data_IF_559362275642
#
_entry.id   IF_559362275642
#
_cell.length_a   1.000
_cell.length_b   1.000
_cell.length_c   1.000
_cell.angle_alpha   90.00
_cell.angle_beta   90.00
_cell.angle_gamma   90.00
#
_symmetry.space_group_name_H-M   'P 1'
#
loop_
_entity.id
_entity.type
_entity.pdbx_description
1 polymer ?
#
# COMPACT_ATOMS: atom_id res chain seq x y z
N UNK A 1 19.30 8.36 -0.81
CA UNK A 1 18.84 9.85 0.05
C UNK A 1 17.40 9.20 0.32
N UNK A 2 16.88 9.51 -0.56
CA UNK A 2 14.97 9.20 -0.36
C UNK A 2 14.71 8.30 0.20
N UNK A 3 14.58 7.00 -0.17
CA UNK A 3 15.15 5.35 0.35
C UNK A 3 15.11 5.66 1.57
N UNK A 4 16.47 6.08 2.12
CA UNK A 4 16.68 6.41 3.77
C UNK A 4 15.98 7.19 4.25
N UNK A 5 15.39 8.24 3.79
CA UNK A 5 14.25 9.21 4.30
C UNK A 5 13.12 8.58 4.68
N UNK A 6 12.63 7.59 3.61
CA UNK A 6 11.31 7.00 3.63
C UNK A 6 11.35 6.03 4.51
N UNK A 7 12.74 5.08 4.98
CA UNK A 7 12.72 4.21 6.07
C UNK A 7 12.36 4.62 7.44
N UNK A 8 13.42 5.84 7.74
CA UNK A 8 13.19 6.46 8.61
C UNK A 8 11.99 6.74 9.08
N UNK A 9 11.33 7.61 8.30
CA UNK A 9 10.07 7.52 9.01
C UNK A 9 8.98 7.05 8.81
N UNK A 10 8.93 5.86 8.35
CA UNK A 10 7.85 4.69 7.81
C UNK A 10 8.32 4.12 9.69
N UNK A 11 10.02 4.27 10.03
CA UNK A 11 9.97 4.05 11.56
C UNK A 11 9.35 4.27 12.51
N UNK A 12 9.53 5.67 12.07
CA UNK A 12 9.13 6.87 12.98
C UNK A 12 7.19 6.86 13.54
N UNK A 13 6.91 6.86 12.30
CA UNK A 13 5.53 6.11 12.15
C UNK A 13 5.35 4.97 13.28
N UNK A 14 5.88 3.56 12.89
CA UNK A 14 5.97 2.59 13.67
C UNK A 14 5.81 2.85 15.06
N UNK A 15 6.86 3.50 16.06
CA UNK A 15 7.29 4.04 17.30
C UNK A 15 5.76 5.01 17.90
N UNK A 16 5.30 6.17 16.91
CA UNK A 16 4.28 6.49 17.36
C UNK A 16 3.17 5.51 17.47
N UNK A 17 2.70 4.96 16.30
CA UNK A 17 1.66 3.92 16.92
C UNK A 17 1.57 3.14 17.78
N UNK A 18 2.77 2.76 17.81
CA UNK A 18 2.97 1.70 19.43
C UNK A 18 3.23 2.31 20.44
N UNK A 19 3.61 3.84 20.57
CA UNK A 19 3.09 4.63 21.52
C UNK A 19 1.73 4.66 21.91
N UNK A 20 1.19 5.33 20.93
CA UNK A 20 -0.21 5.73 21.23
C UNK A 20 -1.69 4.41 21.55
N UNK A 21 -0.58 2.63 21.12
CA UNK A 21 -1.84 1.73 21.09
C UNK A 21 -1.06 1.04 22.17
N UNK A 22 -0.46 1.68 23.59
CA UNK A 22 0.51 1.02 24.45
C UNK A 22 -0.50 0.29 25.37
N UNK A 23 -1.15 0.70 25.70
CA UNK A 23 -2.46 0.22 26.72
C UNK A 23 -3.13 -0.85 26.09
N UNK A 24 -4.00 -0.84 24.63
CA UNK A 24 -4.55 -2.11 24.12
C UNK A 24 -3.44 -2.85 23.87
N UNK A 25 -2.46 -2.76 23.72
CA UNK A 25 -1.51 -3.59 22.89
C UNK A 25 -1.05 -4.62 24.10
N UNK A 26 -0.87 -3.84 25.75
CA UNK A 26 -0.72 -4.73 26.68
C UNK A 26 -1.97 -5.64 27.14
N UNK A 27 -3.49 -5.45 26.99
CA UNK A 27 -4.39 -5.95 27.12
C UNK A 27 -4.27 -7.18 25.76
N UNK A 28 -3.61 -7.64 24.93
CA UNK A 28 -4.06 -8.23 23.88
C UNK A 28 -2.73 -9.42 23.96
N UNK A 29 -3.49 -10.79 23.87
CA UNK A 29 -2.59 -11.84 24.07
C UNK A 29 -1.57 -11.82 23.49
N UNK A 30 -1.00 -11.56 21.96
CA UNK A 30 -0.13 -11.77 21.54
C UNK A 30 0.52 -10.16 21.15
N UNK A 31 0.20 -9.04 21.39
CA UNK A 31 0.70 -7.15 20.88
C UNK A 31 1.07 -7.50 22.45
N UNK A 32 0.98 -8.03 23.10
CA UNK A 32 1.80 -7.61 24.83
C UNK A 32 3.10 -7.99 24.50
N UNK A 33 3.65 -8.36 23.88
CA UNK A 33 4.71 -8.76 23.12
C UNK A 33 5.88 -8.21 22.70
N UNK A 34 5.29 -6.82 22.06
CA UNK A 34 5.75 -5.57 21.51
C UNK A 34 6.66 -4.72 22.53
N UNK A 35 8.02 -4.61 22.00
CA UNK A 35 8.95 -4.04 22.98
C UNK A 35 8.44 -2.65 24.29
N UNK A 36 7.43 -1.66 23.30
CA UNK A 36 6.78 -0.63 24.37
C UNK A 36 6.11 -1.48 24.74
N UNK A 37 4.75 -2.32 24.47
CA UNK A 37 4.05 -2.96 25.81
C UNK A 37 4.47 -3.91 26.63
N UNK A 38 5.62 -4.58 26.65
CA UNK A 38 6.14 -5.39 27.14
C UNK A 38 7.34 -4.79 28.14
N UNK A 39 7.32 -3.15 28.10
CA UNK A 39 8.25 -2.59 28.78
C UNK A 39 9.65 -2.76 28.16
N UNK A 40 10.53 -3.47 27.71
CA UNK A 40 11.66 -3.60 27.16
C UNK A 40 12.36 -2.50 26.76
N UNK A 41 11.74 -1.42 26.10
CA UNK A 41 11.57 -0.08 25.76
C UNK A 41 11.15 0.64 26.41
N UNK A 42 11.57 1.56 27.05
CA UNK A 42 10.86 2.59 27.90
C UNK A 42 10.14 3.61 26.86
N UNK A 43 8.77 3.75 27.39
CA UNK A 43 8.47 5.18 26.57
C UNK A 43 9.08 6.25 26.29
N UNK A 44 10.30 6.57 27.13
CA UNK A 44 11.02 7.82 26.86
C UNK A 44 11.83 7.47 26.07
N UNK A 45 12.43 6.52 25.67
CA UNK A 45 13.33 6.06 25.14
C UNK A 45 12.59 5.99 23.74
N UNK A 46 11.44 5.40 23.27
CA UNK A 46 11.08 5.35 22.55
C UNK A 46 10.55 6.95 21.70
N UNK A 47 10.14 7.71 22.76
CA UNK A 47 9.79 9.37 22.19
C UNK A 47 11.25 9.68 21.61
N UNK A 48 12.55 9.66 22.02
CA UNK A 48 13.77 10.36 21.80
C UNK A 48 14.00 9.67 20.22
N UNK A 49 13.78 8.30 20.21
CA UNK A 49 14.42 7.58 18.89
C UNK A 49 13.10 8.03 17.66
N UNK A 50 12.18 8.39 17.91
CA UNK A 50 11.09 9.12 17.11
C UNK A 50 11.30 10.10 16.54
N UNK A 51 11.80 11.00 17.51
CA UNK A 51 12.18 11.96 17.02
C UNK A 51 13.84 12.47 16.64
N UNK A 52 14.26 11.87 17.15
CA UNK A 52 15.74 11.08 16.10
C UNK A 52 15.48 10.64 15.02
N UNK A 53 14.24 10.05 14.25
CA UNK A 53 14.47 8.87 13.45
C UNK A 53 13.18 10.28 12.37
N UNK A 54 12.58 11.07 12.95
CA UNK A 54 11.51 12.09 12.27
C UNK A 54 12.64 13.15 12.11
N UNK A 55 13.49 13.65 12.90
CA UNK A 55 14.67 14.98 12.44
C UNK A 55 15.69 14.40 11.07
N UNK A 56 16.42 12.89 11.52
CA UNK A 56 17.00 12.90 10.04
C UNK A 56 15.96 12.54 9.13
N UNK A 57 15.31 11.96 9.47
CA UNK A 57 14.08 11.91 7.74
C UNK A 57 13.85 13.23 6.95
N UNK A 58 13.95 14.06 7.55
CA UNK A 58 13.32 15.43 7.45
C UNK A 58 14.38 16.41 6.89
N UNK A 59 15.77 16.07 7.90
CA UNK A 59 16.58 16.56 6.56
C UNK A 59 17.24 15.86 5.95
N UNK A 60 17.16 14.56 5.75
CA UNK A 60 17.55 13.71 4.10
C UNK A 60 16.65 14.20 3.34
N UNK A 61 15.43 14.66 3.51
CA UNK A 61 14.19 14.53 2.49
C UNK A 61 14.88 16.12 1.87
N UNK A 62 15.08 16.89 2.47
CA UNK A 62 15.18 18.56 2.11
C UNK A 62 16.66 18.34 1.40
N UNK A 63 17.73 17.58 1.78
CA UNK A 63 18.78 17.91 0.96
C UNK A 63 18.33 17.13 -0.43
N UNK A 64 17.00 16.25 -0.73
CA UNK A 64 17.58 16.23 -1.94
C UNK A 64 16.81 16.99 -2.69
N UNK A 65 15.02 17.70 -2.43
CA UNK A 65 14.40 18.83 -2.58
C UNK A 65 13.13 19.23 -2.07
N UNK A 66 12.93 19.82 -1.71
CA UNK A 66 11.57 21.07 -0.75
C UNK A 66 10.43 20.12 -1.42
N UNK A 67 10.27 19.32 -2.58
CA UNK A 67 8.86 18.41 -3.03
C UNK A 67 8.90 17.40 -2.32
N UNK A 68 10.24 16.48 -2.39
CA UNK A 68 10.11 15.08 -1.59
C UNK A 68 10.48 15.43 0.08
N UNK A 69 10.71 16.44 0.88
CA UNK A 69 10.30 17.13 2.17
C UNK A 69 8.68 16.92 2.01
N UNK A 70 8.14 17.86 1.37
CA UNK A 70 6.57 17.95 1.64
C UNK A 70 6.01 16.69 1.52
N UNK A 71 6.48 15.69 0.48
CA UNK A 71 5.59 14.31 0.76
C UNK A 71 5.57 13.40 1.65
N UNK A 72 7.14 13.33 1.91
CA UNK A 72 7.82 13.09 3.20
C UNK A 72 6.74 13.36 5.11
N UNK A 73 6.43 14.18 4.55
CA UNK A 73 5.59 15.38 6.12
C UNK A 73 4.08 14.94 5.80
N UNK A 74 3.75 15.23 4.52
CA UNK A 74 2.37 14.30 4.25
C UNK A 74 2.00 13.28 4.41
N UNK A 75 3.08 12.37 4.26
CA UNK A 75 2.94 10.75 4.37
C UNK A 75 3.17 10.80 6.51
N UNK A 76 3.79 11.54 6.80
CA UNK A 76 3.70 11.22 8.67
C UNK A 76 2.44 11.56 8.70
N UNK A 77 1.80 13.16 8.49
CA UNK A 77 0.55 13.67 8.63
C UNK A 77 -0.59 12.90 7.93
N UNK A 78 -0.77 12.03 7.21
CA UNK A 78 -1.26 11.20 6.56
C UNK A 78 -1.51 10.12 7.61
N UNK A 79 0.10 9.09 8.29
CA UNK A 79 -0.04 8.05 9.28
C UNK A 79 -0.62 8.64 10.63
N UNK A 80 -0.61 10.17 11.30
CA UNK A 80 -0.91 10.16 12.23
C UNK A 80 -2.66 10.29 12.26
N UNK A 81 -3.11 10.71 11.37
CA UNK A 81 -4.42 10.94 11.02
C UNK A 81 -5.16 9.71 11.19
N UNK A 82 -4.44 8.62 9.95
CA UNK A 82 -4.93 7.36 10.08
C UNK A 82 -4.85 6.49 11.73
N UNK A 83 -3.76 6.67 12.48
CA UNK A 83 -3.67 6.64 13.85
C UNK A 83 -4.45 6.57 14.57
N UNK A 84 -5.25 7.85 14.80
CA UNK A 84 -5.66 8.63 15.64
C UNK A 84 -7.41 8.26 15.58
N UNK A 85 -7.88 8.37 13.96
CA UNK A 85 -9.64 8.42 14.39
C UNK A 85 -10.00 8.07 12.73
N UNK A 86 -9.47 8.10 11.38
CA UNK A 86 -9.77 7.76 10.52
C UNK A 86 -9.86 6.44 10.25
N UNK A 87 -8.92 5.90 10.59
CA UNK A 87 -8.99 3.80 10.83
C UNK A 87 -10.53 3.91 10.87
N UNK A 88 -11.53 4.53 11.13
CA UNK A 88 -13.08 4.29 11.52
C UNK A 88 -14.05 5.18 10.84
N UNK A 89 -13.47 5.28 9.59
CA UNK A 89 -14.50 5.76 7.95
C UNK A 89 -14.46 4.72 6.99
N UNK A 90 -15.38 4.16 7.16
CA UNK A 90 -15.35 3.64 5.55
C UNK A 90 -15.03 3.92 4.44
N UNK A 91 -14.26 3.43 3.88
CA UNK A 91 -13.82 3.82 2.22
C UNK A 91 -12.18 4.76 2.66
N UNK A 92 -12.49 6.02 3.19
CA UNK A 92 -11.82 6.76 4.10
C UNK A 92 -10.20 6.07 4.13
N UNK A 93 -10.29 5.36 5.06
CA UNK A 93 -9.01 4.05 5.81
C UNK A 93 -8.40 3.25 4.12
N UNK A 94 -8.89 3.21 3.16
CA UNK A 94 -8.36 2.64 2.00
C UNK A 94 -7.68 3.91 1.01
N UNK A 95 -8.19 4.81 1.35
CA UNK A 95 -8.03 5.97 0.98
C UNK A 95 -6.97 6.73 1.41
N UNK A 96 -6.55 6.90 2.46
CA UNK A 96 -5.26 7.20 2.87
C UNK A 96 -4.25 6.13 3.62
N UNK A 97 -4.15 4.65 3.03
CA UNK A 97 -3.77 3.56 2.95
C UNK A 97 -2.93 4.18 1.19
N UNK A 98 -3.57 4.06 0.38
CA UNK A 98 -3.37 4.02 -1.26
C UNK A 98 -2.56 5.64 -1.11
N UNK A 99 -3.08 6.63 -0.72
CA UNK A 99 -2.07 8.13 -0.36
C UNK A 99 -1.39 7.77 -0.01
N UNK A 100 -1.06 6.93 1.03
CA UNK A 100 0.24 6.69 1.27
C UNK A 100 1.67 6.04 0.49
N UNK A 101 1.16 5.13 -0.19
CA UNK A 101 1.73 4.42 -1.66
C UNK A 101 1.95 5.47 -2.61
N UNK A 102 1.12 6.55 -2.85
CA UNK A 102 1.29 7.56 -3.93
C UNK A 102 2.21 8.32 -3.58
N UNK A 103 2.05 9.10 -1.96
CA UNK A 103 3.37 10.05 -1.79
C UNK A 103 4.96 9.22 -1.70
N UNK A 104 4.79 7.89 -1.48
CA UNK A 104 6.17 7.05 -1.69
C UNK A 104 6.38 6.93 -3.26
N UNK A 105 5.60 7.03 -4.45
CA UNK A 105 5.67 6.97 -5.64
C UNK A 105 6.29 8.45 -6.34
N UNK A 106 5.69 9.18 -5.98
CA UNK A 106 5.89 11.01 -6.62
C UNK A 106 7.27 11.12 -5.64
N UNK A 107 7.61 11.18 -4.70
CA UNK A 107 8.70 11.30 -3.41
C UNK A 107 9.63 10.63 -4.41
N UNK A 108 9.99 9.38 -4.66
CA UNK A 108 10.63 8.38 -5.57
C UNK A 108 10.74 9.10 -6.66
N UNK A 109 10.14 9.55 -8.04
CA UNK A 109 9.97 10.40 -9.23
C UNK A 109 10.73 11.72 -9.06
N UNK A 110 10.11 12.56 -8.21
CA UNK A 110 10.77 13.84 -7.75
C UNK A 110 12.03 13.47 -7.50
N UNK A 111 12.76 12.72 -6.20
CA UNK A 111 13.94 12.53 -5.92
C UNK A 111 15.02 12.28 -7.24
N UNK A 112 14.63 11.81 -8.45
CA UNK A 112 15.34 11.35 -9.23
C UNK A 112 15.04 12.40 -10.60
N UNK A 113 14.05 13.66 -10.23
CA UNK A 113 14.17 14.19 -11.10
C UNK A 113 13.16 14.41 -12.15
N UNK A 114 12.22 13.06 -12.49
CA UNK A 114 11.33 12.63 -13.77
C UNK A 114 10.36 12.78 -13.11
N UNK A 115 9.52 13.76 -13.92
CA UNK A 115 8.07 14.04 -13.49
C UNK A 115 7.81 12.56 -13.92
N UNK A 116 6.35 12.21 -12.94
CA UNK A 116 5.67 10.94 -13.12
C UNK A 116 4.76 10.82 -14.06
N UNK A 117 4.31 10.17 -15.04
CA UNK A 117 3.13 10.19 -16.22
C UNK A 117 2.08 10.43 -15.02
N UNK A 118 1.03 11.15 -15.59
CA UNK A 118 -0.64 11.59 -14.89
C UNK A 118 -0.96 9.70 -14.65
N UNK A 119 -1.11 9.07 -16.50
CA UNK A 119 -1.27 7.89 -16.40
C UNK A 119 -0.44 6.59 -15.38
N UNK A 120 0.22 6.82 -14.90
CA UNK A 120 1.00 5.90 -14.11
C UNK A 120 0.80 6.30 -12.83
N UNK A 121 0.12 7.33 -12.42
CA UNK A 121 -0.09 7.85 -10.87
C UNK A 121 -1.63 7.14 -10.94
N UNK A 122 -2.22 7.60 -11.81
CA UNK A 122 -3.52 7.07 -11.67
C UNK A 122 -4.21 5.52 -11.43
N UNK A 123 -3.04 4.70 -12.63
CA UNK A 123 -2.60 3.21 -12.24
C UNK A 123 -1.99 2.61 -11.01
N UNK A 124 -1.12 3.72 -10.22
CA UNK A 124 -1.06 3.48 -9.09
C UNK A 124 -1.89 3.93 -8.38
N UNK A 125 -2.90 4.76 -8.04
CA UNK A 125 -4.01 4.89 -7.37
C UNK A 125 -4.72 3.69 -7.23
N UNK A 126 -5.12 3.27 -8.53
CA UNK A 126 -6.03 2.12 -9.10
C UNK A 126 -5.72 1.50 -8.52
N UNK A 127 -4.57 0.22 -8.41
CA UNK A 127 -3.83 -0.80 -8.00
C UNK A 127 -3.98 -0.44 -6.31
N UNK A 128 -3.00 0.69 -6.14
CA UNK A 128 -3.38 0.47 -4.61
C UNK A 128 -5.20 0.62 -3.64
N UNK A 129 -5.92 1.14 -4.23
CA UNK A 129 -7.07 1.09 -3.96
C UNK A 129 -7.70 -0.41 -4.11
N UNK A 130 -7.44 -0.91 -5.18
CA UNK A 130 -7.71 -2.29 -5.75
C UNK A 130 -6.99 -3.44 -4.49
N UNK A 131 -6.19 -3.58 -3.76
CA UNK A 131 -5.52 -3.92 -3.29
C UNK A 131 -5.86 -3.97 -1.64
N UNK A 132 -6.66 -2.41 -1.17
CA UNK A 132 -6.89 -1.80 -0.17
C UNK A 132 -8.26 -2.89 0.31
N UNK A 133 -8.78 -2.64 -1.52
CA UNK A 133 -10.46 -3.41 -0.89
C UNK A 133 -10.62 -4.71 -0.67
N UNK A 134 -9.70 -5.66 -1.77
CA UNK A 134 -9.59 -6.90 -2.08
C UNK A 134 -8.89 -7.30 -0.48
N UNK A 135 -7.94 -6.76 0.41
CA UNK A 135 -7.60 -6.94 1.85
C UNK A 135 -9.52 -6.91 2.96
N UNK A 136 -9.77 -5.61 2.74
CA UNK A 136 -11.04 -5.75 3.87
C UNK A 136 -12.15 -6.55 3.07
N UNK A 137 -12.27 -7.22 1.85
CA UNK A 137 -12.73 -8.44 1.94
C UNK A 137 -12.50 -9.50 2.31
N UNK A 138 -11.32 -9.81 3.11
CA UNK A 138 -10.64 -11.31 2.97
C UNK A 138 -10.44 -10.78 4.46
N UNK A 139 -10.91 -10.20 5.19
CA UNK A 139 -10.97 -9.58 6.45
C UNK A 139 -12.56 -9.91 6.95
N UNK A 140 -13.38 -9.82 6.06
CA UNK A 140 -14.50 -9.81 6.40
C UNK A 140 -15.19 -10.97 6.05
N UNK A 141 -14.35 -11.78 5.18
CA UNK A 141 -14.93 -12.94 5.37
C UNK A 141 -14.37 -13.73 6.17
N UNK A 142 -13.42 -13.91 6.89
CA UNK A 142 -12.86 -14.24 8.04
C UNK A 142 -13.35 -13.99 9.39
N UNK A 143 -14.12 -13.10 9.43
CA UNK A 143 -15.32 -13.07 10.35
C UNK A 143 -16.11 -13.60 10.40
N UNK A 144 -16.74 -13.71 9.37
CA UNK A 144 -18.19 -14.68 9.06
C UNK A 144 -17.32 -16.65 9.18
N UNK A 145 -16.10 -16.48 9.51
CA UNK A 145 -15.51 -18.17 9.08
C UNK A 145 -15.39 -18.77 10.75
N UNK A 146 -15.51 -17.62 12.08
CA UNK A 146 -15.74 -17.84 13.39
C UNK A 146 -14.04 -17.97 14.15
N UNK A 147 -12.83 -17.43 12.75
CA UNK A 147 -11.65 -17.66 14.17
C UNK A 147 -11.74 -16.46 14.99
N UNK A 148 -12.49 -16.54 15.96
CA UNK A 148 -12.35 -15.46 16.79
C UNK A 148 -10.79 -14.96 17.59
N UNK A 149 -10.32 -15.57 16.90
CA UNK A 149 -8.37 -15.27 18.18
C UNK A 149 -8.05 -14.08 17.81
N UNK A 150 -8.51 -13.31 16.74
CA UNK A 150 -7.36 -12.00 16.23
C UNK A 150 -8.18 -10.84 16.04
N UNK A 151 -9.59 -11.13 16.60
CA UNK A 151 -10.48 -10.09 15.98
C UNK A 151 -11.38 -9.01 16.73
N UNK A 152 -11.27 -9.65 17.88
CA UNK A 152 -12.00 -9.06 19.30
C UNK A 152 -12.30 -6.93 19.87
N UNK A 153 -10.96 -6.78 18.62
CA UNK A 153 -10.85 -5.11 19.29
C UNK A 153 -10.54 -4.38 17.68
N UNK A 154 -10.75 -5.20 16.53
CA UNK A 154 -9.90 -4.80 15.46
C UNK A 154 -10.70 -4.17 14.53
N UNK A 155 -11.89 -3.40 14.26
CA UNK A 155 -13.19 -2.23 14.03
C UNK A 155 -14.59 -2.50 13.81
N UNK A 156 -14.99 -1.22 14.41
CA UNK A 156 -16.29 -0.99 13.88
C UNK A 156 -16.52 -1.31 12.50
N UNK A 157 -15.70 -0.58 11.77
CA UNK A 157 -16.05 -0.58 10.60
C UNK A 157 -16.41 -1.32 9.74
N UNK A 158 -15.68 -2.84 10.05
CA UNK A 158 -16.14 -3.86 9.27
C UNK A 158 -17.87 -4.21 9.37
N UNK A 159 -18.03 -3.83 9.96
CA UNK A 159 -19.72 -3.69 10.55
C UNK A 159 -20.55 -3.11 9.89
N UNK A 160 -20.08 -1.89 8.69
CA UNK A 160 -20.70 -1.17 7.60
C UNK A 160 -20.37 -1.37 6.07
N UNK A 161 -19.17 -2.88 6.41
CA UNK A 161 -19.18 -2.75 4.84
C UNK A 161 -20.31 -4.38 4.27
N UNK A 162 -20.65 -3.77 3.53
CA UNK A 162 -21.65 -5.06 2.44
C UNK A 162 -20.26 -6.07 1.81
N UNK A 163 -20.75 -7.18 1.62
CA UNK A 163 -19.59 -8.24 0.88
C UNK A 163 -19.82 -7.49 -0.89
N UNK A 164 -21.20 -7.38 -0.85
CA UNK A 164 -21.27 -6.91 -2.68
C UNK A 164 -20.98 -5.79 -2.85
N UNK A 165 -21.45 -4.30 -1.91
CA UNK A 165 -20.19 -2.97 -2.04
C UNK A 165 -18.69 -3.32 -2.55
N UNK A 166 -17.99 -4.25 -1.42
CA UNK A 166 -16.69 -4.08 -1.37
C UNK A 166 -16.08 -5.54 -3.29
N UNK A 167 -17.42 -5.97 -3.38
CA UNK A 167 -17.21 -6.32 -4.72
C UNK A 167 -17.36 -5.85 -6.35
N UNK A 168 -18.05 -4.50 -6.02
CA UNK A 168 -18.16 -3.57 -6.71
C UNK A 168 -16.94 -2.70 -7.04
N UNK A 169 -16.30 -2.30 -5.65
CA UNK A 169 -15.26 -1.31 -5.23
C UNK A 169 -14.00 -1.70 -6.05
N UNK A 170 -13.79 -3.07 -5.67
CA UNK A 170 -13.18 -3.91 -6.29
C UNK A 170 -13.13 -4.54 -8.20
N UNK A 171 -14.30 -4.53 -8.71
CA UNK A 171 -14.51 -4.70 -10.10
C UNK A 171 -14.42 -3.03 -10.82
N UNK A 172 -14.48 -1.92 -9.89
CA UNK A 172 -14.14 -0.74 -10.59
C UNK A 172 -12.92 -0.34 -10.58
N UNK A 173 -12.05 -0.72 -9.49
CA UNK A 173 -10.62 -0.35 -9.30
C UNK A 173 -9.58 -1.04 -10.05
N UNK A 174 -10.14 -2.71 -10.13
CA UNK A 174 -9.60 -3.17 -11.30
C UNK A 174 -10.08 -2.46 -12.79
N UNK A 175 -10.92 -2.42 -13.36
CA UNK A 175 -10.86 -1.93 -14.65
C UNK A 175 -10.31 -0.48 -15.00
N UNK A 176 -10.69 0.28 -13.55
CA UNK A 176 -9.39 1.45 -13.51
C UNK A 176 -7.86 1.28 -13.45
N UNK A 177 -7.01 0.14 -13.12
CA UNK A 177 -5.72 -0.38 -13.17
C UNK A 177 -5.62 -1.10 -14.44
N UNK A 178 -6.61 -1.86 -14.77
CA UNK A 178 -6.66 -2.30 -16.30
C UNK A 178 -6.32 -1.17 -17.60
N UNK A 179 -7.54 0.19 -17.80
CA UNK A 179 -7.77 0.90 -18.14
C UNK A 179 -6.17 2.14 -17.87
N UNK A 180 -6.11 2.52 -17.48
CA UNK A 180 -4.95 3.58 -16.87
C UNK A 180 -3.51 2.83 -16.97
N UNK A 181 -3.40 1.56 -17.25
CA UNK A 181 -1.85 1.19 -17.65
C UNK A 181 -2.46 0.58 -19.00
N UNK A 182 -3.33 0.32 -19.52
CA UNK A 182 -3.57 0.46 -21.09
C UNK A 182 -3.05 1.97 -21.71
N UNK A 183 -3.66 2.97 -21.31
CA UNK A 183 -3.48 4.29 -21.85
C UNK A 183 -2.22 5.17 -21.43
N UNK A 184 -1.42 4.20 -20.67
CA UNK A 184 -0.25 4.46 -20.19
C UNK A 184 0.91 3.80 -21.60
N UNK A 185 0.43 2.34 -21.23
CA UNK A 185 1.19 2.18 -22.36
C UNK A 185 1.16 2.69 -24.12
N UNK A 186 0.71 3.91 -24.29
CA UNK A 186 0.05 3.99 -25.96
C UNK A 186 0.43 5.22 -25.94
N UNK A 187 0.47 6.32 -24.27
CA UNK A 187 0.70 7.05 -24.57
C UNK A 187 1.64 8.40 -24.83
N UNK A 188 1.27 8.88 -25.66
CA UNK A 188 2.98 9.77 -26.26
C UNK A 188 3.82 9.59 -25.68
N UNK A 189 3.88 10.31 -24.32
CA UNK A 189 4.74 10.77 -23.51
C UNK A 189 5.65 9.64 -23.14
N UNK A 190 4.89 8.30 -22.94
CA UNK A 190 5.57 7.32 -22.81
C UNK A 190 6.34 6.50 -24.24
N UNK A 191 5.31 6.42 -25.29
CA UNK A 191 6.62 5.53 -26.66
C UNK A 191 7.96 6.75 -26.43
N UNK A 192 7.82 8.05 -26.47
CA UNK A 192 8.64 9.21 -27.01
C UNK A 192 9.97 8.74 -25.61
N UNK A 193 9.44 8.54 -24.30
CA UNK A 193 10.37 7.96 -23.35
C UNK A 193 11.09 6.89 -23.56
N UNK A 194 10.37 5.82 -24.04
CA UNK A 194 11.11 4.36 -24.28
C UNK A 194 10.97 4.28 -25.89
N UNK A 195 11.15 4.43 -26.80
CA UNK A 195 11.16 4.97 -28.08
C UNK A 195 10.49 3.49 -28.62
N UNK A 196 9.50 3.06 -27.99
CA UNK A 196 8.80 1.93 -28.34
C UNK A 196 7.55 1.85 -28.18
N UNK A 197 6.45 1.26 -29.39
CA UNK A 197 4.99 1.39 -29.11
C UNK A 197 4.51 0.25 -28.83
N UNK A 198 5.18 -0.81 -28.63
CA UNK A 198 5.26 -2.60 -28.30
C UNK A 198 4.27 -2.34 -26.83
N UNK A 199 4.62 -1.24 -26.09
CA UNK A 199 4.43 -1.79 -24.35
C UNK A 199 3.27 -2.15 -24.13
N UNK A 200 1.99 -1.83 -25.07
CA UNK A 200 0.77 -2.21 -25.00
C UNK A 200 0.88 -4.29 -24.92
N UNK A 201 1.74 -4.95 -25.65
CA UNK A 201 1.75 -6.14 -25.72
C UNK A 201 1.74 -6.33 -24.12
N UNK A 202 2.15 -5.32 -23.30
CA UNK A 202 2.46 -6.23 -22.19
C UNK A 202 0.88 -6.50 -20.87
N UNK A 203 -0.39 -5.60 -21.60
CA UNK A 203 -1.39 -5.92 -21.37
C UNK A 203 -2.23 -6.87 -20.72
N UNK A 204 -2.05 -8.20 -22.01
CA UNK A 204 -2.83 -9.35 -21.53
C UNK A 204 -2.58 -9.67 -20.18
N UNK A 205 -0.87 -9.58 -19.95
CA UNK A 205 -0.19 -9.98 -18.70
C UNK A 205 -0.63 -9.76 -17.32
N UNK A 206 -0.98 -8.38 -17.22
CA UNK A 206 -1.78 -7.18 -16.44
C UNK A 206 -3.13 -8.15 -16.28
N UNK A 207 -3.85 -7.81 -17.41
CA UNK A 207 -5.46 -8.53 -17.43
C UNK A 207 -5.79 -9.78 -16.42
N UNK A 208 -4.93 -10.55 -17.07
CA UNK A 208 -4.90 -12.12 -16.23
C UNK A 208 -4.68 -12.27 -14.96
N UNK A 209 -3.19 -11.45 -14.60
CA UNK A 209 -3.10 -11.00 -13.28
C UNK A 209 -4.08 -10.76 -12.50
N UNK A 210 -4.96 -9.78 -12.72
CA UNK A 210 -5.79 -9.21 -12.12
C UNK A 210 -7.11 -9.77 -11.52
N UNK A 211 -7.46 -10.40 -12.94
CA UNK A 211 -8.49 -11.53 -12.91
C UNK A 211 -8.22 -12.83 -12.19
N UNK A 212 -7.21 -13.33 -12.31
CA UNK A 212 -6.49 -14.27 -11.70
C UNK A 212 -6.57 -14.41 -9.87
N UNK A 213 -6.35 -12.98 -9.86
CA UNK A 213 -6.08 -12.72 -8.42
C UNK A 213 -7.53 -12.27 -7.50
N UNK A 214 -8.79 -12.32 -8.84
CA UNK A 214 -10.06 -11.78 -8.15
C UNK A 214 -10.70 -13.57 -8.35
N UNK A 215 -10.01 -13.97 -8.75
CA UNK A 215 -10.85 -15.43 -9.42
C UNK A 215 -10.21 -16.12 -7.66
N UNK A 216 -8.71 -16.31 -7.32
CA UNK A 216 -8.35 -16.34 -6.02
C UNK A 216 -8.85 -15.29 -4.46
N UNK A 217 -9.66 -14.62 -4.77
CA UNK A 217 -9.87 -14.05 -3.74
C UNK A 217 -11.95 -14.48 -3.66
N UNK A 218 -11.79 -14.96 -4.55
CA UNK A 218 -13.53 -15.57 -4.33
C UNK A 218 -13.46 -17.07 -4.26
N UNK A 219 -12.34 -17.72 -4.69
CA UNK A 219 -12.41 -19.37 -4.10
C UNK A 219 -11.57 -19.95 -3.06
N UNK A 220 -10.65 -18.99 -2.39
CA UNK A 220 -10.03 -19.80 -1.59
C UNK A 220 -9.93 -18.77 -0.06
N UNK A 221 -10.75 -18.10 0.40
CA UNK A 221 -10.80 -17.35 1.92
C UNK A 221 -9.92 -16.91 1.43
N UNK A 222 -8.30 -16.53 0.45
CA UNK A 222 -6.98 -15.79 0.51
C UNK A 222 -7.27 -14.39 0.72
N UNK A 223 -6.22 -13.62 1.05
CA UNK A 223 -5.99 -12.14 0.86
C UNK A 223 -6.20 -11.49 1.94
N UNK A 224 -5.42 -11.84 3.37
CA UNK A 224 -4.99 -11.29 4.30
C UNK A 224 -3.48 -11.01 4.22
N UNK A 225 -2.70 -11.11 2.94
CA UNK A 225 -1.18 -11.05 3.10
C UNK A 225 -1.43 -11.33 1.74
N UNK A 226 -1.80 -10.43 0.72
CA UNK A 226 -1.40 -10.14 -0.97
C UNK A 226 0.11 -10.43 -1.44
N UNK A 227 0.82 -10.06 -0.98
CA UNK A 227 2.34 -10.78 -0.91
C UNK A 227 2.56 -12.33 -1.05
N UNK A 228 1.77 -12.87 -0.24
CA UNK A 228 1.85 -14.38 -0.25
C UNK A 228 0.99 -14.83 -0.53
N UNK A 229 -0.33 -14.40 -0.86
CA UNK A 229 -1.20 -14.76 -1.67
C UNK A 229 -0.39 -15.00 -3.60
N UNK A 230 0.30 -13.65 -3.87
CA UNK A 230 0.96 -13.66 -5.66
C UNK A 230 2.46 -14.38 -5.10
N UNK A 231 2.67 -14.84 -4.18
CA UNK A 231 4.10 -15.68 -4.47
C UNK A 231 3.45 -16.78 -3.90
N UNK A 232 2.51 -17.55 -3.71
CA UNK A 232 2.26 -18.74 -3.66
C UNK A 232 1.38 -19.54 -4.75
N UNK A 233 0.85 -18.61 -5.27
CA UNK A 233 -0.03 -18.73 -6.81
C UNK A 233 0.86 -19.05 -7.96
N UNK A 234 1.04 -20.13 -8.48
CA UNK A 234 2.02 -20.80 -9.50
C UNK A 234 1.71 -19.61 -10.46
N UNK A 235 0.61 -19.74 -11.09
CA UNK A 235 -0.14 -18.41 -12.23
C UNK A 235 0.33 -17.37 -12.34
N UNK A 236 -0.01 -17.03 -10.97
CA UNK A 236 0.41 -14.90 -11.05
C UNK A 236 1.80 -15.33 -10.74
N UNK A 237 2.94 -15.91 -10.34
CA UNK A 237 3.89 -15.78 -10.51
C UNK A 237 4.47 -15.72 -11.49
N UNK A 238 4.43 -16.60 -12.22
CA UNK A 238 4.51 -17.06 -13.63
C UNK A 238 4.27 -15.50 -14.90
N UNK A 239 3.08 -15.53 -14.36
CA UNK A 239 2.30 -13.98 -15.28
C UNK A 239 3.54 -12.72 -14.59
N UNK A 240 3.85 -12.41 -13.67
CA UNK A 240 4.56 -11.55 -13.21
C UNK A 240 6.18 -11.63 -13.83
N UNK A 241 6.60 -13.12 -14.15
CA UNK A 241 8.29 -13.20 -14.85
C UNK A 241 7.96 -13.06 -16.22
N UNK A 242 6.79 -13.52 -16.98
CA UNK A 242 6.41 -13.17 -18.11
C UNK A 242 6.03 -11.96 -18.91
N UNK A 243 5.66 -11.43 -17.98
CA UNK A 243 5.33 -9.76 -18.35
C UNK A 243 6.61 -9.19 -17.77
N UNK A 244 7.38 -8.86 -16.73
CA UNK A 244 8.70 -8.80 -17.02
C UNK A 244 9.67 -8.95 -17.76
N UNK A 245 9.72 -10.37 -18.18
CA UNK A 245 10.17 -10.53 -19.54
C UNK A 245 10.10 -9.79 -20.86
N UNK A 246 8.99 -10.05 -21.04
CA UNK A 246 7.95 -8.74 -22.44
C UNK A 246 8.51 -7.66 -21.91
N UNK A 247 8.20 -7.20 -21.11
CA UNK A 247 8.95 -5.72 -20.92
C UNK A 247 10.38 -5.43 -21.27
N UNK A 248 11.20 -6.42 -20.03
CA UNK A 248 12.22 -6.33 -20.75
C UNK A 248 12.31 -6.34 -22.15
N UNK A 249 12.56 -7.11 -23.33
CA UNK A 249 12.37 -7.26 -24.36
C UNK A 249 11.81 -6.25 -25.46
N UNK A 250 10.90 -5.56 -24.78
CA UNK A 250 10.56 -4.49 -25.68
C UNK A 250 11.09 -3.22 -25.24
N UNK A 251 11.94 -2.98 -23.98
CA UNK A 251 12.75 -1.86 -23.79
C UNK A 251 14.25 -1.68 -24.48
N UNK A 252 14.77 -3.18 -24.86
CA UNK A 252 15.68 -3.10 -25.50
C UNK A 252 15.83 -2.34 -26.63
#
# INVERSE_FOLDING_TARGET
MTFAAFCAMASAVYILNDLVDVETDRAHPIKCKRPIASREISPYHAKILLVALFLASVGLSISVSIYVAACTISYFIINIFYSLSLKHVVILDVFLISSGFMLRILAGTLGLGIAPSAWLLLCGLMITLFMGFSKRRAELLMLKGGDKQDQALTRRVLDDYSPIILEQYIAITAAGTILSYGLYTVSPKTIQLHNTENLILTLPFVMYGIFRYIFLLHRCSRGNDTAKDLLQDPHLLMTVILWFACTLWILQ
#
